data_IF_332820391652
#
_entry.id   IF_332820391652
#
_cell.length_a   1.000
_cell.length_b   1.000
_cell.length_c   1.000
_cell.angle_alpha   90.00
_cell.angle_beta   90.00
_cell.angle_gamma   90.00
#
_symmetry.space_group_name_H-M   'P 1'
#
loop_
_entity.id
_entity.type
_entity.pdbx_description
1 polymer ?
#
# COMPACT_ATOMS: atom_id res chain seq x y z
N UNK A 1 0.06 -23.07 -5.56
CA UNK A 1 -0.89 -21.90 -6.83
C UNK A 1 -0.30 -20.96 -6.74
N UNK A 2 0.61 -20.17 -7.98
CA UNK A 2 0.89 -19.51 -8.21
C UNK A 2 -0.46 -18.05 -9.00
N UNK A 3 -0.41 -17.12 -8.21
CA UNK A 3 -0.83 -16.04 -8.65
C UNK A 3 -0.28 -15.09 -10.01
N UNK A 4 -0.82 -15.16 -11.28
CA UNK A 4 0.26 -14.21 -11.82
C UNK A 4 -0.52 -13.20 -12.38
N UNK A 5 0.11 -11.91 -12.52
CA UNK A 5 -0.58 -10.65 -13.18
C UNK A 5 0.02 -10.17 -14.60
N UNK A 6 -1.07 -9.36 -14.92
CA UNK A 6 -0.90 -8.65 -16.24
C UNK A 6 -1.18 -7.18 -15.83
N UNK A 7 0.07 -6.13 -16.19
CA UNK A 7 -0.29 -4.72 -16.16
C UNK A 7 -0.14 -4.24 -17.21
N UNK A 8 -1.37 -3.25 -17.26
CA UNK A 8 -1.35 -2.33 -18.59
C UNK A 8 -1.46 -1.04 -18.37
N UNK A 9 -0.39 -0.27 -18.82
CA UNK A 9 -0.16 1.40 -18.99
C UNK A 9 -0.93 1.96 -19.51
N UNK A 10 -2.06 3.00 -19.19
CA UNK A 10 -2.73 3.95 -20.02
C UNK A 10 -2.09 4.75 -20.71
N UNK A 11 -2.26 5.18 -21.99
CA UNK A 11 -1.46 6.40 -22.24
C UNK A 11 -2.75 7.39 -22.84
N UNK A 12 -3.93 7.05 -22.58
CA UNK A 12 -4.87 8.27 -22.07
C UNK A 12 -5.00 8.94 -21.06
N UNK A 13 -4.78 7.77 -20.21
CA UNK A 13 -4.79 8.42 -18.45
C UNK A 13 -3.77 7.67 -17.60
N UNK A 14 -2.34 9.03 -17.92
CA UNK A 14 -1.42 7.96 -17.30
C UNK A 14 -1.02 7.77 -16.07
N UNK A 15 -2.22 8.60 -15.32
CA UNK A 15 -2.46 7.88 -13.60
C UNK A 15 -3.39 6.78 -13.18
N UNK A 16 -3.13 5.51 -14.40
CA UNK A 16 -4.32 4.65 -14.44
C UNK A 16 -3.42 3.54 -14.84
N UNK A 17 -3.15 2.47 -13.63
CA UNK A 17 -2.64 1.01 -14.29
C UNK A 17 -4.37 -0.08 -13.80
N UNK A 18 -4.08 -0.19 -15.16
CA UNK A 18 -4.73 -1.76 -15.22
C UNK A 18 -4.26 -2.95 -14.61
N UNK A 19 -5.14 -4.08 -13.97
CA UNK A 19 -4.08 -5.10 -13.22
C UNK A 19 -5.47 -6.11 -13.97
N UNK A 20 -4.59 -7.47 -14.35
CA UNK A 20 -5.50 -8.38 -14.61
C UNK A 20 -4.29 -9.72 -14.09
N UNK A 21 -5.51 -10.23 -12.40
CA UNK A 21 -4.97 -11.02 -11.92
C UNK A 21 -5.93 -12.44 -12.48
N UNK A 22 -5.33 -13.58 -12.69
CA UNK A 22 -5.65 -14.58 -12.77
C UNK A 22 -4.82 -16.05 -12.14
N UNK A 23 -5.38 -16.87 -12.22
CA UNK A 23 -5.07 -18.15 -11.21
C UNK A 23 -5.41 -19.40 -12.27
N UNK A 24 -4.24 -19.96 -12.66
CA UNK A 24 -4.71 -21.25 -13.11
C UNK A 24 -3.99 -22.42 -12.18
N UNK A 25 -5.22 -23.53 -12.38
CA UNK A 25 -4.52 -24.66 -11.33
C UNK A 25 -5.40 -25.73 -12.28
N UNK A 26 -4.16 -26.95 -12.39
CA UNK A 26 -4.41 -27.81 -13.20
C UNK A 26 -4.52 -27.98 -14.33
N UNK A 27 -4.04 -26.70 -14.66
CA UNK A 27 -4.31 -26.30 -16.53
C UNK A 27 -5.30 -25.52 -16.27
N UNK A 28 -6.18 -25.55 -15.62
CA UNK A 28 -7.69 -24.62 -15.58
C UNK A 28 -7.71 -23.69 -15.39
N UNK A 29 -8.26 -22.35 -15.63
CA UNK A 29 -8.21 -21.59 -15.36
C UNK A 29 -9.21 -20.65 -14.18
N UNK A 30 -9.76 -20.42 -13.28
CA UNK A 30 -10.23 -21.23 -11.88
C UNK A 30 -10.47 -19.42 -11.75
N UNK A 31 -9.76 -18.58 -11.72
CA UNK A 31 -10.05 -17.00 -11.58
C UNK A 31 -9.37 -16.36 -12.41
N UNK A 32 -10.65 -15.08 -12.77
CA UNK A 32 -10.03 -14.05 -13.22
C UNK A 32 -10.64 -12.84 -12.49
N UNK A 33 -9.80 -11.93 -12.65
CA UNK A 33 -10.51 -10.27 -12.27
C UNK A 33 -9.74 -9.29 -12.75
N UNK A 34 -10.40 -8.50 -12.91
CA UNK A 34 -9.59 -6.72 -13.68
C UNK A 34 -9.63 -6.29 -12.25
N UNK A 35 -8.57 -5.23 -11.91
CA UNK A 35 -8.59 -4.18 -11.23
C UNK A 35 -8.55 -2.86 -11.79
N UNK A 36 -8.44 -1.78 -11.47
CA UNK A 36 -7.92 -0.37 -11.67
C UNK A 36 -7.14 0.24 -10.77
N UNK A 37 -5.89 0.21 -11.06
CA UNK A 37 -4.91 1.55 -9.98
C UNK A 37 -4.96 2.66 -10.01
N UNK A 38 -5.92 3.27 -9.42
CA UNK A 38 -5.67 4.69 -9.94
C UNK A 38 -4.61 5.85 -9.08
N UNK A 39 -3.24 6.49 -9.38
CA UNK A 39 -2.84 7.42 -8.66
C UNK A 39 -3.62 8.33 -8.70
N UNK A 40 -2.88 10.07 -8.06
CA UNK A 40 -3.17 10.82 -7.99
C UNK A 40 -3.30 11.58 -9.54
N UNK A 41 -4.09 12.80 -9.81
CA UNK A 41 -4.35 13.12 -11.18
C UNK A 41 -3.17 13.60 -11.56
N UNK A 42 -2.74 14.32 -10.48
CA UNK A 42 -1.24 14.68 -10.88
C UNK A 42 -0.03 14.15 -11.19
N UNK A 43 -0.25 13.02 -10.95
CA UNK A 43 0.95 11.79 -11.17
C UNK A 43 1.08 11.31 -12.55
N UNK A 44 1.87 11.00 -13.04
CA UNK A 44 1.61 10.21 -14.68
C UNK A 44 3.07 8.81 -14.27
N UNK A 45 2.09 7.87 -14.14
CA UNK A 45 3.04 6.72 -14.37
C UNK A 45 3.23 5.91 -15.98
N UNK A 46 4.39 6.49 -16.35
CA UNK A 46 5.84 6.46 -17.54
C UNK A 46 6.42 5.23 -17.82
N UNK A 47 6.51 4.65 -16.69
CA UNK A 47 7.30 2.94 -16.71
C UNK A 47 6.91 2.43 -15.62
N UNK A 48 6.70 1.10 -15.54
CA UNK A 48 6.48 -0.25 -14.61
C UNK A 48 7.19 -0.79 -15.29
N UNK A 49 8.18 -2.24 -14.15
CA UNK A 49 8.62 -3.51 -13.96
C UNK A 49 8.63 -3.92 -13.52
N UNK A 50 8.39 -5.55 -13.33
CA UNK A 50 7.77 -6.28 -12.00
C UNK A 50 9.34 -6.96 -11.63
N UNK A 51 10.18 -7.29 -10.70
CA UNK A 51 10.91 -7.87 -10.47
C UNK A 51 10.72 -8.46 -8.77
N UNK A 52 11.19 -9.73 -8.83
CA UNK A 52 11.23 -10.68 -7.64
C UNK A 52 9.78 -10.50 -6.88
N UNK A 53 8.70 -10.76 -7.49
CA UNK A 53 7.25 -10.14 -6.83
C UNK A 53 7.02 -8.49 -6.30
N UNK A 54 7.92 -7.29 -6.67
CA UNK A 54 7.58 -6.05 -6.68
C UNK A 54 7.63 -5.65 -7.98
N UNK A 55 6.83 -4.33 -7.99
CA UNK A 55 6.60 -3.80 -8.98
C UNK A 55 7.46 -2.56 -8.36
N UNK A 56 7.92 -1.76 -9.80
CA UNK A 56 8.44 -0.56 -9.72
C UNK A 56 7.88 0.20 -10.79
N UNK A 57 7.49 1.35 -10.52
CA UNK A 57 6.64 2.38 -10.95
C UNK A 57 7.62 3.52 -11.37
N UNK A 58 7.95 4.32 -12.29
CA UNK A 58 8.55 5.37 -12.95
C UNK A 58 7.59 6.36 -12.83
N UNK A 59 7.06 7.32 -11.97
CA UNK A 59 6.46 7.89 -11.70
C UNK A 59 7.07 9.54 -11.66
N UNK A 60 6.40 10.32 -12.48
CA UNK A 60 6.06 11.81 -12.89
C UNK A 60 5.55 12.67 -12.20
N UNK A 61 5.62 13.44 -10.93
CA UNK A 61 5.01 13.96 -10.35
C UNK A 61 5.17 15.30 -10.58
N UNK A 62 4.43 16.60 -10.09
CA UNK A 62 4.81 18.35 -10.20
C UNK A 62 6.55 18.33 -9.96
N UNK A 63 6.91 18.07 -8.62
CA UNK A 63 8.11 18.14 -7.97
C UNK A 63 9.62 17.36 -8.39
N UNK A 64 8.93 16.22 -9.39
CA UNK A 64 10.12 15.46 -9.85
C UNK A 64 9.71 13.98 -10.73
N UNK A 65 10.87 13.21 -11.34
CA UNK A 65 10.29 11.75 -11.22
C UNK A 65 10.80 10.84 -10.21
N UNK A 66 10.13 10.04 -9.98
CA UNK A 66 10.40 8.66 -8.89
C UNK A 66 10.65 7.22 -9.20
N UNK A 67 11.45 6.95 -8.64
CA UNK A 67 10.95 5.43 -8.44
C UNK A 67 10.33 4.78 -7.37
N UNK A 68 8.95 4.40 -7.72
CA UNK A 68 7.83 3.65 -6.41
C UNK A 68 8.20 2.14 -6.65
N UNK A 69 7.78 1.68 -5.33
CA UNK A 69 7.59 0.27 -5.52
C UNK A 69 6.92 -0.49 -4.86
N UNK A 70 6.54 -1.13 -5.40
CA UNK A 70 5.23 -2.01 -4.33
C UNK A 70 5.25 -3.33 -4.73
N UNK A 71 5.03 -4.38 -3.08
CA UNK A 71 4.73 -5.84 -2.68
C UNK A 71 3.64 -5.87 -3.60
N UNK A 72 4.03 -7.18 -4.15
CA UNK A 72 2.84 -8.01 -5.49
C UNK A 72 2.78 -9.20 -4.52
N UNK A 73 3.39 -9.70 -3.90
CA UNK A 73 2.80 -10.38 -3.04
C UNK A 73 1.78 -10.33 -1.56
N UNK A 74 1.06 -11.38 -2.04
CA UNK A 74 0.26 -10.86 -0.22
C UNK A 74 1.34 -10.64 0.29
N UNK A 75 0.79 -9.32 0.63
CA UNK A 75 1.42 -9.48 1.79
C UNK A 75 1.08 -10.34 3.14
N UNK A 76 1.29 -11.09 3.02
CA UNK A 76 1.51 -11.90 4.45
C UNK A 76 1.71 -11.28 5.05
N UNK A 77 1.16 -10.55 6.25
CA UNK A 77 1.63 -9.99 7.03
C UNK A 77 2.35 -11.02 8.25
N UNK A 78 3.64 -11.12 7.44
CA UNK A 78 5.05 -11.37 7.24
C UNK A 78 5.28 -11.09 8.28
N UNK A 79 4.89 -11.00 9.79
CA UNK A 79 5.26 -10.18 10.85
C UNK A 79 4.81 -11.64 12.08
N UNK A 80 3.44 -12.58 11.23
CA UNK A 80 2.98 -13.55 12.29
C UNK A 80 4.02 -14.33 12.00
N UNK A 81 5.53 -14.27 12.53
CA UNK A 81 5.97 -15.41 12.74
C UNK A 81 5.33 -16.25 13.81
N UNK A 82 5.72 -17.28 13.41
CA UNK A 82 4.83 -18.14 14.18
C UNK A 82 4.44 -18.02 15.73
N UNK A 83 6.15 -17.37 16.27
CA UNK A 83 5.69 -16.91 17.86
C UNK A 83 4.88 -15.76 17.97
N UNK A 84 3.91 -16.55 19.24
CA UNK A 84 2.68 -15.45 19.62
C UNK A 84 3.37 -14.70 20.65
N UNK A 85 5.04 -14.07 20.22
CA UNK A 85 5.66 -12.55 20.98
C UNK A 85 5.89 -11.79 20.42
N UNK A 86 5.66 -11.72 18.98
CA UNK A 86 6.62 -11.07 17.85
C UNK A 86 5.53 -10.87 16.65
N UNK A 87 4.23 -10.03 17.03
CA UNK A 87 3.35 -9.52 16.01
C UNK A 87 4.49 -8.51 15.42
N UNK A 88 5.03 -8.79 13.78
CA UNK A 88 5.77 -7.53 13.65
C UNK A 88 4.50 -6.94 12.77
N UNK A 89 4.78 -5.52 12.91
CA UNK A 89 3.35 -4.42 12.61
C UNK A 89 4.17 -3.71 11.43
N UNK A 90 3.88 -4.05 9.86
CA UNK A 90 3.99 -2.51 9.15
C UNK A 90 2.91 -1.70 8.89
N UNK A 91 2.84 -0.86 9.48
CA UNK A 91 2.11 0.79 8.39
C UNK A 91 1.65 0.48 6.83
N UNK A 92 0.21 0.63 6.70
CA UNK A 92 0.00 0.58 5.26
C UNK A 92 0.02 2.23 5.01
N UNK A 93 1.21 3.02 5.06
CA UNK A 93 1.37 4.28 4.54
C UNK A 93 1.71 4.29 2.92
N UNK A 94 1.45 5.54 2.44
CA UNK A 94 1.44 6.32 1.09
C UNK A 94 2.85 6.40 0.86
N UNK A 95 4.16 6.31 0.61
CA UNK A 95 5.07 7.19 0.05
C UNK A 95 6.43 6.98 1.11
N UNK A 96 5.66 5.81 1.90
CA UNK A 96 6.67 4.69 3.11
C UNK A 96 7.76 4.80 3.30
N UNK A 97 9.04 5.15 3.90
CA UNK A 97 10.26 5.54 4.26
C UNK A 97 10.17 4.70 5.76
N UNK A 98 11.35 3.99 5.81
CA UNK A 98 11.50 3.72 7.24
C UNK A 98 13.11 4.53 7.40
N UNK A 99 12.97 5.33 8.32
CA UNK A 99 14.13 6.38 8.88
C UNK A 99 14.27 6.46 10.20
N UNK A 100 15.46 6.12 10.28
CA UNK A 100 16.15 6.66 11.99
C UNK A 100 16.06 8.29 12.21
N UNK A 101 15.44 8.74 13.08
CA UNK A 101 15.55 10.04 13.91
C UNK A 101 16.89 10.38 13.94
N UNK A 102 17.20 11.96 14.16
CA UNK A 102 18.21 12.49 14.63
C UNK A 102 17.62 13.59 15.46
N UNK A 103 18.42 12.76 17.09
CA UNK A 103 18.02 13.53 18.09
C UNK A 103 18.52 14.52 18.35
N UNK A 104 18.52 15.51 18.83
CA UNK A 104 18.89 17.17 19.40
C UNK A 104 18.06 16.99 20.93
N UNK A 105 19.65 17.07 21.81
CA UNK A 105 19.26 16.96 23.36
C UNK A 105 19.15 18.42 23.61
N UNK A 106 19.57 19.79 22.91
CA UNK A 106 19.60 20.76 23.38
C UNK A 106 18.14 21.43 22.84
N UNK A 107 17.57 20.80 21.89
CA UNK A 107 15.55 21.19 21.50
C UNK A 107 14.98 20.04 22.06
N UNK A 108 15.43 19.04 22.95
CA UNK A 108 14.80 18.13 23.38
C UNK A 108 13.97 17.38 21.79
N UNK A 109 14.18 17.17 20.55
CA UNK A 109 13.47 17.30 19.70
C UNK A 109 14.05 16.27 18.94
N UNK A 110 13.33 15.48 17.80
CA UNK A 110 13.54 14.04 17.14
C UNK A 110 13.49 14.70 15.54
N UNK A 111 14.41 14.91 14.33
CA UNK A 111 13.87 14.59 13.40
C UNK A 111 14.29 14.28 12.65
N UNK A 112 13.26 13.63 11.37
CA UNK A 112 13.34 12.55 10.22
C UNK A 112 13.64 13.44 8.95
N UNK A 113 14.71 13.25 8.08
CA UNK A 113 15.37 13.56 6.84
C UNK A 113 14.24 12.99 5.50
N UNK A 114 13.36 13.37 4.80
CA UNK A 114 12.98 12.45 3.84
C UNK A 114 14.04 12.48 2.62
N UNK A 115 14.13 11.58 2.27
CA UNK A 115 14.53 11.81 0.28
C UNK A 115 13.88 11.89 -0.46
N UNK A 116 12.47 12.98 -0.15
CA UNK A 116 11.73 13.59 -1.58
C UNK A 116 11.19 14.28 -0.42
N UNK A 117 11.31 15.53 -1.17
CA UNK A 117 10.54 16.77 -0.99
C UNK A 117 8.65 16.31 -0.97
N UNK A 118 8.10 17.35 0.30
CA UNK A 118 6.82 16.89 0.40
C UNK A 118 5.89 18.25 1.00
N UNK A 119 4.52 18.43 0.74
CA UNK A 119 4.02 19.39 1.62
C UNK A 119 3.36 18.08 3.23
N UNK A 120 3.86 18.50 3.95
CA UNK A 120 3.76 17.42 4.71
C UNK A 120 2.20 17.46 5.73
N UNK A 121 1.47 18.49 5.84
CA UNK A 121 0.17 18.39 6.06
C UNK A 121 -0.24 17.87 6.94
N UNK A 122 -1.28 17.63 7.72
CA UNK A 122 -2.25 16.67 8.80
C UNK A 122 -1.99 15.27 8.04
N UNK A 123 -1.68 14.85 6.94
CA UNK A 123 -1.39 13.27 7.14
C UNK A 123 -0.22 12.49 7.02
N UNK A 124 0.78 13.04 6.76
CA UNK A 124 1.84 12.48 7.61
C UNK A 124 1.76 12.02 8.43
N UNK A 125 2.55 10.91 9.19
CA UNK A 125 2.92 9.79 10.28
C UNK A 125 3.79 9.24 10.51
N UNK A 126 4.06 8.99 11.41
CA UNK A 126 5.88 8.59 11.82
C UNK A 126 5.07 7.59 13.01
N UNK A 127 5.39 6.20 12.84
CA UNK A 127 5.05 4.88 13.36
C UNK A 127 5.92 4.11 13.87
N UNK A 128 5.97 3.94 14.64
CA UNK A 128 7.33 3.18 15.59
C UNK A 128 7.37 1.42 15.00
N UNK A 129 8.83 1.12 14.37
CA UNK A 129 8.49 -0.22 13.72
C UNK A 129 8.52 -1.28 15.14
N UNK A 130 8.70 -2.39 14.59
CA UNK A 130 8.94 -3.42 15.18
C UNK A 130 10.38 -3.73 16.11
N UNK A 131 11.50 -3.10 16.09
CA UNK A 131 12.49 -3.06 16.74
C UNK A 131 12.51 -2.22 18.22
N UNK A 132 11.18 -1.41 18.45
CA UNK A 132 10.39 -0.74 19.31
C UNK A 132 9.80 -1.51 20.38
N UNK A 133 10.30 -2.30 20.96
CA UNK A 133 9.49 -3.27 21.49
C UNK A 133 8.85 -2.53 22.99
N UNK A 134 7.50 -3.33 23.06
CA UNK A 134 6.30 -2.56 24.02
C UNK A 134 6.02 -1.42 23.27
N UNK A 135 6.25 -0.47 21.89
CA UNK A 135 5.90 0.63 21.57
C UNK A 135 5.51 0.52 20.21
N UNK A 136 5.45 -0.78 19.61
CA UNK A 136 5.51 -1.10 18.14
C UNK A 136 3.98 -0.84 17.61
N UNK A 137 3.95 -0.33 16.45
CA UNK A 137 2.68 0.68 15.95
C UNK A 137 2.72 1.53 16.41
N UNK A 138 2.93 2.35 17.61
CA UNK A 138 2.24 3.57 17.78
C UNK A 138 3.07 4.58 17.06
N UNK A 139 1.94 5.95 17.00
CA UNK A 139 2.26 6.53 16.21
C UNK A 139 2.61 7.71 17.23
N UNK A 140 3.58 8.49 16.77
CA UNK A 140 4.49 9.60 17.37
C UNK A 140 3.61 10.79 16.96
N UNK A 141 2.84 11.63 18.10
CA UNK A 141 2.58 12.53 18.05
C UNK A 141 2.95 14.18 18.21
N UNK A 142 2.11 15.21 17.55
CA UNK A 142 2.60 16.52 18.00
C UNK A 142 4.09 16.92 16.90
N UNK A 143 3.58 15.96 15.60
CA UNK A 143 4.55 16.47 14.08
C UNK A 143 4.44 17.73 13.89
N UNK A 144 5.70 18.15 13.87
CA UNK A 144 5.86 19.52 13.53
C UNK A 144 6.59 19.06 11.74
N UNK A 145 6.32 20.51 10.46
CA UNK A 145 6.90 20.25 9.56
C UNK A 145 8.12 21.63 9.86
N UNK A 146 9.45 20.89 9.16
CA UNK A 146 10.65 21.98 9.39
C UNK A 146 11.08 22.21 8.06
N UNK A 147 10.88 21.47 7.39
CA UNK A 147 11.22 22.22 5.93
C UNK A 147 10.42 21.17 5.27
N UNK A 148 9.91 21.35 3.66
CA UNK A 148 10.09 19.93 2.38
C UNK A 148 10.48 18.68 2.49
N UNK A 149 11.22 18.76 3.54
CA UNK A 149 11.96 17.69 3.29
C UNK A 149 12.16 16.98 5.08
N UNK A 150 11.80 18.01 5.94
CA UNK A 150 12.17 17.21 7.34
C UNK A 150 10.77 17.56 8.18
N UNK A 151 10.92 16.21 8.69
CA UNK A 151 9.55 16.20 10.62
C UNK A 151 10.50 16.68 11.40
N UNK A 152 9.63 17.27 12.42
CA UNK A 152 10.96 16.94 13.46
C UNK A 152 8.90 16.41 14.86
N UNK A 153 9.78 16.15 15.97
CA UNK A 153 8.64 15.67 17.35
C UNK A 153 9.67 15.60 18.12
N UNK A 154 8.90 16.46 19.72
CA UNK A 154 9.73 16.35 20.98
C UNK A 154 9.85 14.93 21.53
N UNK A 155 10.82 14.87 22.14
CA UNK A 155 11.63 13.83 22.82
C UNK A 155 12.58 12.80 21.83
N UNK A 156 13.28 11.91 22.44
CA UNK A 156 14.02 11.00 21.63
C UNK A 156 13.47 9.77 21.13
N UNK A 157 13.23 9.87 19.97
CA UNK A 157 12.79 8.85 19.10
C UNK A 157 13.55 8.39 17.96
N UNK A 158 15.16 8.14 18.73
CA UNK A 158 16.48 8.15 17.39
C UNK A 158 16.84 6.71 17.73
N UNK A 159 16.56 5.91 19.32
CA UNK A 159 17.12 4.42 19.31
C UNK A 159 16.76 3.80 18.02
N UNK A 160 16.12 3.70 17.20
CA UNK A 160 15.45 2.69 15.96
C UNK A 160 14.90 3.35 14.84
N UNK A 161 15.03 2.82 13.61
CA UNK A 161 14.44 3.68 12.75
C UNK A 161 12.57 3.79 12.64
N UNK A 162 12.18 4.62 12.11
CA UNK A 162 10.37 4.39 12.18
C UNK A 162 10.30 4.57 10.77
N UNK A 163 8.76 4.46 10.59
CA UNK A 163 8.52 3.97 8.63
C UNK A 163 7.43 5.75 8.87
N UNK A 164 7.69 6.18 8.60
CA UNK A 164 6.95 7.72 7.83
C UNK A 164 7.15 7.69 6.59
N UNK A 165 5.79 8.26 6.36
CA UNK A 165 4.94 8.03 5.26
C UNK A 165 3.36 8.78 5.43
N UNK A 166 2.49 8.93 4.84
CA UNK A 166 1.06 9.88 4.46
C UNK A 166 -0.02 8.50 4.76
N UNK A 167 -0.82 9.21 5.52
CA UNK A 167 -1.99 8.29 5.22
C UNK A 167 -2.38 8.48 3.82
N UNK A 168 -3.10 7.37 3.65
CA UNK A 168 -4.25 7.87 2.40
C UNK A 168 -5.61 6.98 2.54
N UNK A 169 -6.72 6.87 1.79
CA UNK A 169 -7.86 6.32 1.65
C UNK A 169 -7.73 5.55 0.41
N UNK A 170 -8.31 4.02 1.16
CA UNK A 170 -8.13 2.61 0.51
C UNK A 170 -9.74 2.63 0.08
N UNK A 171 -10.49 2.93 -1.38
CA UNK A 171 -11.53 3.06 -2.04
C UNK A 171 -11.60 1.42 -2.37
N UNK A 172 -12.52 0.35 -2.57
CA UNK A 172 -12.70 -0.63 -3.20
C UNK A 172 -13.98 -0.67 -3.49
N UNK A 173 -14.39 -0.64 -4.82
CA UNK A 173 -15.73 -1.02 -5.62
C UNK A 173 -15.62 -2.45 -6.02
N UNK A 174 -16.38 -3.09 -5.57
CA UNK A 174 -16.76 -4.59 -5.75
C UNK A 174 -17.63 -4.21 -7.29
N UNK A 175 -16.97 -5.46 -8.49
CA UNK A 175 -17.99 -5.21 -9.26
C UNK A 175 -19.22 -6.12 -8.78
N UNK A 176 -20.08 -6.04 -9.79
CA UNK A 176 -21.88 -6.27 -10.13
C UNK A 176 -21.46 -7.56 -9.84
N UNK A 177 -21.96 -8.53 -8.70
CA UNK A 177 -21.92 -9.92 -8.19
C UNK A 177 -23.48 -10.69 -9.38
N UNK A 178 -22.30 -11.47 -10.69
CA UNK A 178 -23.33 -12.21 -11.65
C UNK A 178 -23.70 -13.53 -11.25
N UNK A 179 -24.26 -13.81 -10.88
CA UNK A 179 -25.23 -15.47 -11.06
C UNK A 179 -24.48 -16.22 -12.03
N UNK A 180 -23.38 -17.22 -12.56
CA UNK A 180 -22.99 -17.53 -13.64
C UNK A 180 -23.71 -18.79 -13.53
N UNK A 181 -24.50 -19.29 -14.59
CA UNK A 181 -24.90 -20.72 -14.75
C UNK A 181 -24.31 -21.19 -15.25
N UNK A 182 -23.95 -22.50 -16.00
CA UNK A 182 -23.84 -23.40 -16.81
C UNK A 182 -24.85 -24.25 -17.68
N UNK A 183 -25.10 -23.35 -18.74
CA UNK A 183 -25.88 -23.52 -19.95
C UNK A 183 -25.02 -24.47 -21.36
N UNK A 184 -25.49 -25.37 -21.20
CA UNK A 184 -24.73 -26.44 -22.65
C UNK A 184 -23.60 -27.18 -22.32
N UNK A 185 -22.67 -26.78 -21.26
CA UNK A 185 -21.09 -26.74 -21.33
C UNK A 185 -20.31 -25.09 -21.00
N UNK A 186 -21.13 -24.02 -21.18
CA UNK A 186 -20.73 -22.59 -20.96
C UNK A 186 -20.88 -22.30 -19.80
N UNK A 187 -20.91 -21.57 -19.61
CA UNK A 187 -20.78 -20.14 -18.52
C UNK A 187 -21.68 -19.07 -18.92
N UNK A 188 -22.93 -18.77 -18.69
CA UNK A 188 -23.09 -17.74 -19.05
C UNK A 188 -23.76 -17.13 -17.73
N UNK A 189 -23.87 -15.80 -17.60
CA UNK A 189 -24.49 -14.70 -16.82
C UNK A 189 -25.99 -14.81 -16.65
N UNK A 190 -26.70 -14.94 -15.72
CA UNK A 190 -28.11 -14.47 -15.47
C UNK A 190 -28.51 -13.33 -14.83
N UNK A 191 -29.11 -12.91 -16.36
CA UNK A 191 -29.51 -11.99 -16.37
C UNK A 191 -31.00 -11.88 -15.67
N UNK A 192 -31.08 -11.21 -14.29
CA UNK A 192 -32.49 -10.98 -13.48
C UNK A 192 -32.55 -11.63 -12.69
N UNK A 193 -31.17 -12.63 -12.21
CA UNK A 193 -30.96 -13.56 -10.68
C UNK A 193 -31.16 -11.91 -9.76
N UNK A 194 -31.85 -12.36 -8.24
CA UNK A 194 -31.42 -11.56 -7.31
C UNK A 194 -30.82 -12.19 -6.62
N UNK A 195 -29.48 -11.79 -6.35
CA UNK A 195 -28.03 -11.85 -5.41
C UNK A 195 -28.51 -11.23 -4.31
N UNK A 196 -28.79 -11.75 -2.78
CA UNK A 196 -28.66 -11.22 -1.61
C UNK A 196 -27.35 -11.65 -0.79
N UNK A 197 -26.37 -10.61 -0.92
CA UNK A 197 -25.36 -10.79 -0.25
C UNK A 197 -25.76 -10.93 1.62
N UNK A 198 -25.70 -11.85 2.27
CA UNK A 198 -26.36 -11.77 4.14
C UNK A 198 -25.37 -11.86 4.81
N UNK A 199 -23.72 -11.96 4.18
CA UNK A 199 -23.00 -11.50 5.36
C UNK A 199 -21.69 -10.76 4.78
N UNK A 200 -21.19 -9.97 4.66
CA UNK A 200 -19.61 -8.99 4.86
C UNK A 200 -18.75 -8.93 5.65
N UNK A 201 -17.95 -9.58 5.56
CA UNK A 201 -16.77 -9.84 6.62
C UNK A 201 -15.55 -9.33 6.65
N UNK A 202 -15.29 -8.12 6.91
CA UNK A 202 -13.98 -7.09 7.11
C UNK A 202 -13.01 -7.21 8.02
N UNK A 203 -11.85 -8.24 7.92
CA UNK A 203 -10.86 -8.25 8.78
C UNK A 203 -9.79 -7.01 8.51
N UNK A 204 -10.05 -6.18 9.55
CA UNK A 204 -8.59 -5.25 9.20
C UNK A 204 -8.04 -5.26 10.89
N UNK A 205 -6.64 -4.40 10.70
CA UNK A 205 -5.86 -5.04 11.60
C UNK A 205 -5.69 -3.45 12.46
N UNK A 206 -6.04 -3.09 13.24
CA UNK A 206 -6.06 -1.34 14.01
C UNK A 206 -4.54 -1.35 14.57
#
# INVERSE_FOLDING_TARGET
PHDDFIFILSDENLNEVFVYKFLFQQGQKKLTSWSKWKFKEEEKVIGMEVIDHIAYFVIVRPDGTYLDKMSLQDAKLTGLTESPTQLSFRPLLDRCVLITGVYDSGTDTTRWKLPYPDDFGSTFRVVLGAEWVGKEGSQIQGLSQISSTMLSATGDHSAYPAEVGKEYSFIYEFTEPTIKTEVQGRLSSLSGGILKIRKFNINYFK
#
